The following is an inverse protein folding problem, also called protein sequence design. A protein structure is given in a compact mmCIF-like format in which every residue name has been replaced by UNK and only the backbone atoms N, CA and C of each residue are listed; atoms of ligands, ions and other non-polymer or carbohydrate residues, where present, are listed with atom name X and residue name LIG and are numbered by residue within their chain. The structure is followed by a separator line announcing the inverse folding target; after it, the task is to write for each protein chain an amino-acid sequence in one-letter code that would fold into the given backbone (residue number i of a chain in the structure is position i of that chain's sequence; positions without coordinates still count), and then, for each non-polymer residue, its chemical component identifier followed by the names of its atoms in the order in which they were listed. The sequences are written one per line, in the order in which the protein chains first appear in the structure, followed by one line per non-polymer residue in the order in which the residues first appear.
data_IF_185813936240
#
_entry.id   IF_185813936240
#
_cell.length_a   1.000
_cell.length_b   1.000
_cell.length_c   1.000
_cell.angle_alpha   90.00
_cell.angle_beta   90.00
_cell.angle_gamma   90.00
#
_symmetry.space_group_name_H-M   'P 1'
#
loop_
_entity.id
_entity.type
_entity.pdbx_description
1 polymer ?
#
# COMPACT_ATOMS: atom_id res chain seq x y z
N UNK A 1 -11.22 -22.98 2.43
CA UNK A 1 -9.91 -23.16 1.53
C UNK A 1 -8.72 -22.66 2.50
N UNK A 2 -7.52 -23.02 3.22
CA UNK A 2 -6.42 -22.52 3.83
C UNK A 2 -5.47 -22.92 2.47
N UNK A 3 -4.72 -21.74 1.65
CA UNK A 3 -3.77 -21.66 1.21
C UNK A 3 -2.43 -21.76 1.97
N UNK A 4 -1.25 -22.61 1.62
CA UNK A 4 -0.02 -22.30 2.10
C UNK A 4 0.42 -20.90 2.35
N UNK A 5 1.69 -20.59 3.49
CA UNK A 5 1.99 -19.07 3.52
C UNK A 5 3.35 -18.80 2.01
N UNK A 6 3.72 -20.06 1.68
CA UNK A 6 4.76 -20.06 0.89
C UNK A 6 4.01 -20.06 -0.59
N UNK A 7 3.14 -20.82 -1.00
CA UNK A 7 1.98 -19.95 -1.78
C UNK A 7 1.08 -19.42 -2.13
N UNK A 8 0.74 -18.10 -1.13
CA UNK A 8 0.77 -17.29 -0.75
C UNK A 8 1.96 -16.20 -1.07
N UNK A 9 2.94 -16.42 -0.45
CA UNK A 9 4.13 -15.27 -0.83
C UNK A 9 4.66 -15.78 -2.60
N UNK A 10 4.99 -16.80 -3.65
CA UNK A 10 4.64 -17.12 -4.74
C UNK A 10 4.13 -16.22 -5.61
N UNK A 11 2.39 -16.49 -5.27
CA UNK A 11 1.58 -15.38 -5.94
C UNK A 11 1.77 -14.35 -5.69
N UNK A 12 2.05 -13.60 -4.80
CA UNK A 12 2.21 -12.15 -4.20
C UNK A 12 3.27 -11.94 -5.00
N UNK A 13 4.01 -12.21 -5.18
CA UNK A 13 6.07 -11.98 -6.03
C UNK A 13 5.40 -12.01 -7.58
N UNK A 14 4.17 -12.60 -8.17
CA UNK A 14 3.75 -12.18 -9.25
C UNK A 14 3.06 -10.81 -9.69
N UNK A 15 2.05 -10.84 -8.47
CA UNK A 15 0.80 -10.03 -8.64
C UNK A 15 1.67 -8.37 -8.37
N UNK A 16 2.77 -8.44 -7.69
CA UNK A 16 3.59 -7.08 -7.18
C UNK A 16 4.43 -6.89 -7.87
N UNK A 17 5.42 -5.47 -7.48
CA UNK A 17 6.15 -5.20 -8.49
C UNK A 17 7.64 -5.88 -7.96
N UNK A 18 8.34 -6.13 -8.85
CA UNK A 18 8.87 -5.69 -10.37
C UNK A 18 7.68 -6.27 -11.22
N UNK A 19 6.85 -7.43 -10.64
CA UNK A 19 6.47 -8.53 -11.78
C UNK A 19 4.84 -8.11 -12.33
N UNK A 20 4.10 -7.12 -11.43
CA UNK A 20 2.89 -6.59 -11.77
C UNK A 20 2.33 -7.54 -12.59
N UNK A 21 1.90 -8.97 -12.32
CA UNK A 21 1.05 -9.59 -13.29
C UNK A 21 -0.63 -9.94 -12.76
N UNK A 22 -1.18 -9.57 -14.05
CA UNK A 22 -2.53 -9.32 -14.13
C UNK A 22 -3.31 -10.46 -12.83
N UNK A 23 -4.31 -10.41 -11.61
CA UNK A 23 -4.75 -10.66 -11.11
C UNK A 23 -5.92 -11.84 -11.64
N UNK A 24 -6.55 -11.50 -12.74
CA UNK A 24 -7.31 -12.71 -13.81
C UNK A 24 -6.45 -13.32 -14.55
N UNK A 25 -5.80 -13.33 -14.77
CA UNK A 25 -3.97 -13.94 -15.46
C UNK A 25 -3.72 -15.18 -14.25
N UNK A 26 -3.73 -15.12 -13.16
CA UNK A 26 -3.31 -15.75 -11.90
C UNK A 26 -4.41 -16.68 -11.66
N UNK A 27 -5.27 -15.93 -11.41
CA UNK A 27 -6.84 -16.50 -11.39
C UNK A 27 -6.98 -17.73 -12.35
N UNK A 28 -6.78 -17.29 -13.38
CA UNK A 28 -7.02 -18.37 -14.41
C UNK A 28 -6.01 -19.90 -14.42
N UNK A 29 -4.49 -19.51 -14.24
CA UNK A 29 -3.71 -20.44 -14.35
C UNK A 29 -3.37 -21.59 -13.01
N UNK A 30 -3.69 -20.57 -11.34
CA UNK A 30 -3.69 -20.98 -10.35
C UNK A 30 -5.11 -21.95 -9.93
N UNK A 31 -6.11 -21.18 -10.73
CA UNK A 31 -7.52 -21.68 -10.17
C UNK A 31 -7.91 -21.11 -9.13
N UNK A 32 -7.91 -20.26 -8.56
CA UNK A 32 -8.59 -19.24 -7.30
C UNK A 32 -8.67 -18.26 -8.20
N UNK A 33 -9.89 -17.88 -6.57
CA UNK A 33 -10.98 -16.53 -7.25
C UNK A 33 -10.43 -15.33 -7.48
N UNK A 34 -10.66 -14.15 -8.08
CA UNK A 34 -9.41 -13.02 -8.57
C UNK A 34 -10.04 -12.35 -6.71
N UNK A 35 -11.05 -12.99 -6.53
CA UNK A 35 -11.73 -11.88 -4.99
C UNK A 35 -10.11 -12.62 -3.85
N UNK A 36 -9.73 -13.60 -3.77
CA UNK A 36 -9.15 -14.16 -2.74
C UNK A 36 -7.98 -13.28 -3.49
N UNK A 37 -6.94 -13.42 -4.30
CA UNK A 37 -6.44 -13.17 -4.87
C UNK A 37 -5.96 -11.05 -4.38
N UNK A 38 -7.61 -10.56 -5.19
CA UNK A 38 -7.61 -9.34 -4.39
C UNK A 38 -7.32 -8.90 -3.02
N UNK A 39 -7.98 -9.79 -2.04
CA UNK A 39 -8.23 -9.88 -0.59
C UNK A 39 -6.60 -10.02 -0.14
N UNK A 40 -5.45 -10.92 -0.67
CA UNK A 40 -4.27 -10.69 -0.40
C UNK A 40 -3.48 -9.35 -0.88
N UNK A 41 -3.26 -8.94 -1.55
CA UNK A 41 -2.60 -7.72 -2.48
C UNK A 41 -3.14 -6.56 -1.69
N UNK A 42 -4.62 -6.30 -1.16
CA UNK A 42 -4.89 -5.61 -0.12
C UNK A 42 -4.40 -6.02 1.40
N UNK A 43 -4.46 -6.91 1.49
CA UNK A 43 -3.67 -6.96 3.08
C UNK A 43 -1.79 -6.67 2.82
N UNK A 44 -1.40 -6.80 1.40
CA UNK A 44 0.26 -6.53 1.46
C UNK A 44 -0.21 -4.89 1.47
N UNK A 45 -0.53 -4.46 0.84
CA UNK A 45 -0.55 -3.31 1.03
C UNK A 45 -0.82 -2.25 2.59
N UNK A 46 -2.05 -3.24 3.09
CA UNK A 46 -2.29 -2.60 4.61
C UNK A 46 -0.83 -3.33 5.62
N UNK A 47 -0.10 -3.71 4.99
CA UNK A 47 1.79 -4.13 5.55
C UNK A 47 2.34 -3.58 5.05
N UNK A 48 2.18 -2.82 3.96
CA UNK A 48 3.21 -1.53 3.54
C UNK A 48 4.23 -2.10 2.43
N UNK A 49 3.52 -3.37 1.42
CA UNK A 49 3.83 -3.52 0.12
C UNK A 49 3.36 -2.57 -1.05
N UNK A 50 4.11 -1.90 -1.66
CA UNK A 50 4.05 -1.16 -2.39
C UNK A 50 3.09 -2.45 -3.71
N UNK A 51 1.73 -1.90 -3.58
CA UNK A 51 0.74 -2.84 -4.89
C UNK A 51 -0.19 -2.30 -5.71
N UNK A 52 0.46 -1.09 -6.69
CA UNK A 52 0.01 -0.57 -7.34
C UNK A 52 -1.30 -1.64 -8.16
N UNK A 53 -2.62 -0.72 -8.61
CA UNK A 53 -3.54 -1.32 -9.46
C UNK A 53 -2.62 -1.82 -10.68
N UNK A 54 -2.61 -2.53 -11.22
CA UNK A 54 -1.93 -3.39 -12.28
C UNK A 54 -2.45 -2.38 -13.60
N UNK A 55 -3.64 -2.26 -13.75
CA UNK A 55 -4.02 -1.06 -14.66
C UNK A 55 -4.27 0.04 -14.52
N UNK A 56 -3.63 0.44 -13.05
CA UNK A 56 -3.25 2.17 -13.03
C UNK A 56 -2.46 2.35 -13.36
N UNK A 57 -2.61 3.60 -14.14
CA UNK A 57 -1.82 4.38 -14.79
C UNK A 57 -1.34 5.29 -13.08
N UNK A 58 0.05 6.10 -13.08
CA UNK A 58 0.86 6.66 -12.48
C UNK A 58 -0.18 7.60 -11.54
N UNK A 59 -0.64 8.25 -12.21
CA UNK A 59 -1.59 9.06 -11.68
C UNK A 59 -2.71 8.43 -10.68
N UNK A 60 -3.42 7.49 -11.16
CA UNK A 60 -4.37 7.13 -10.63
C UNK A 60 -4.02 6.05 -9.38
N UNK A 61 -2.57 5.89 -9.29
CA UNK A 61 -1.76 5.94 -7.78
C UNK A 61 -2.10 6.05 -6.93
N UNK A 62 -2.79 5.52 -5.42
CA UNK A 62 -2.44 6.31 -4.43
C UNK A 62 -1.79 7.13 -3.90
N UNK A 63 -1.62 8.16 -3.46
CA UNK A 63 -0.25 8.70 -3.13
C UNK A 63 0.68 7.95 -2.29
N UNK A 64 0.33 6.69 -1.12
CA UNK A 64 1.19 5.97 -0.33
C UNK A 64 1.91 4.85 -1.55
N UNK A 65 0.71 4.43 -2.68
CA UNK A 65 1.65 3.21 -3.37
C UNK A 65 2.58 4.13 -4.27
N UNK A 66 2.33 5.66 -4.67
CA UNK A 66 3.39 6.63 -5.27
C UNK A 66 4.61 6.64 -4.63
N UNK A 67 4.30 7.06 -3.15
CA UNK A 67 5.43 7.14 -1.95
C UNK A 67 6.00 6.05 -2.08
N UNK A 68 5.10 4.88 -1.55
CA UNK A 68 6.05 3.58 -2.06
C UNK A 68 7.27 3.11 -2.57
N UNK A 69 6.68 3.53 -3.73
CA UNK A 69 7.55 3.29 -5.35
C UNK A 69 8.96 3.99 -5.27
N UNK A 70 8.39 5.16 -4.85
CA UNK A 70 9.75 6.29 -4.78
C UNK A 70 10.64 6.06 -3.56
N UNK A 71 10.31 5.39 -2.79
CA UNK A 71 11.06 5.19 -1.70
C UNK A 71 11.85 3.44 -2.11
N UNK A 72 11.12 2.71 -2.60
CA UNK A 72 11.95 1.68 -3.56
C UNK A 72 13.18 1.74 -4.44
N UNK A 73 12.62 2.26 -5.22
CA UNK A 73 13.56 2.97 -6.32
C UNK A 73 14.61 3.60 -5.69
N UNK A 74 14.30 4.23 -4.50
CA UNK A 74 15.79 5.66 -4.23
C UNK A 74 16.51 4.44 -3.54
N UNK A 75 16.35 3.60 -2.90
CA UNK A 75 17.19 2.45 -2.19
C UNK A 75 18.37 1.88 -3.45
N UNK A 76 17.74 1.76 -4.81
CA UNK A 76 18.23 1.36 -5.48
C UNK A 76 19.24 2.02 -6.19
N UNK A 77 19.40 3.03 -6.08
CA UNK A 77 19.84 4.48 -6.49
C UNK A 77 21.35 4.36 -6.28
N UNK A 78 22.22 4.53 -7.25
CA UNK A 78 23.55 5.06 -6.73
C UNK A 78 23.96 6.39 -6.18
N UNK A 79 22.97 7.30 -6.30
CA UNK A 79 23.02 8.58 -5.81
C UNK A 79 22.81 8.41 -4.04
N UNK A 80 22.20 7.53 -3.88
CA UNK A 80 21.25 7.16 -2.75
C UNK A 80 22.65 7.06 -1.51
N UNK A 81 23.15 5.68 -2.05
CA UNK A 81 24.73 5.65 -1.70
C UNK A 81 25.45 6.64 -1.65
N UNK A 82 25.70 7.56 -2.78
CA UNK A 82 26.89 8.60 -2.85
C UNK A 82 26.51 9.64 -1.59
N UNK A 83 25.22 9.74 -1.00
CA UNK A 83 24.62 10.47 0.07
C UNK A 83 24.80 9.86 0.96
N UNK A 84 25.49 8.78 1.38
CA UNK A 84 25.25 7.63 2.87
C UNK A 84 24.05 7.36 3.22
N UNK A 85 22.91 7.09 2.37
CA UNK A 85 21.33 6.51 2.51
C UNK A 85 21.88 5.24 2.55
N UNK A 86 21.73 4.80 3.85
CA UNK A 86 21.78 3.24 2.98
C UNK A 86 20.15 2.44 3.27
N UNK A 87 19.73 1.34 2.84
CA UNK A 87 18.60 0.68 2.47
C UNK A 87 17.70 0.73 3.60
N UNK A 88 18.50 0.11 4.81
CA UNK A 88 18.05 0.08 6.39
C UNK A 88 17.21 1.20 6.76
N UNK A 89 18.33 2.40 6.60
CA UNK A 89 17.75 3.57 6.90
C UNK A 89 16.47 4.17 5.73
N UNK A 90 16.50 3.93 5.00
CA UNK A 90 15.37 4.17 3.95
C UNK A 90 14.03 4.07 4.42
N UNK A 91 13.91 2.60 4.99
CA UNK A 91 13.26 1.46 5.15
C UNK A 91 12.70 2.11 6.51
N UNK A 92 13.52 2.48 7.51
CA UNK A 92 13.44 3.27 9.04
C UNK A 92 12.36 4.32 8.48
N UNK A 93 13.24 5.33 7.78
CA UNK A 93 12.83 6.80 7.63
C UNK A 93 10.73 6.36 6.81
N UNK A 94 10.53 5.55 6.11
CA UNK A 94 9.34 5.26 5.26
C UNK A 94 8.50 4.73 6.83
N UNK A 95 9.04 3.99 7.80
CA UNK A 95 8.21 3.59 8.76
C UNK A 95 7.76 4.83 9.35
N UNK A 96 8.53 5.49 9.68
CA UNK A 96 8.32 6.45 10.96
C UNK A 96 7.54 7.83 9.27
N UNK A 97 7.55 7.83 8.57
CA UNK A 97 6.80 8.39 7.69
C UNK A 97 5.40 7.85 7.57
N UNK A 98 5.19 6.37 7.57
CA UNK A 98 3.93 6.47 7.37
C UNK A 98 3.46 6.18 8.59
N UNK A 99 3.58 6.31 10.06
CA UNK A 99 3.49 6.25 10.96
C UNK A 99 3.25 7.60 11.57
N UNK A 100 4.17 8.62 11.43
CA UNK A 100 3.83 9.75 12.00
C UNK A 100 2.28 10.39 11.39
N UNK A 101 2.38 10.58 9.64
CA UNK A 101 1.01 10.83 9.20
C UNK A 101 -0.44 9.66 9.83
N UNK A 102 0.08 8.58 9.64
CA UNK A 102 -1.11 8.21 10.53
C UNK A 102 -1.73 8.14 11.72
N UNK A 103 -1.26 9.12 12.55
CA UNK A 103 -1.62 9.66 13.81
C UNK A 103 -2.63 11.16 13.07
N UNK A 104 -1.99 11.56 12.27
CA UNK A 104 -2.74 13.20 12.06
C UNK A 104 -4.32 12.60 10.94
N UNK A 105 -3.79 11.41 10.30
CA UNK A 105 -5.30 11.49 9.33
C UNK A 105 -6.55 10.81 9.93
N UNK A 106 -6.09 9.99 11.43
CA UNK A 106 -7.07 9.67 12.23
C UNK A 106 -7.54 10.94 13.17
N UNK A 107 -6.50 12.17 13.80
CA UNK A 107 -6.88 12.93 14.06
C UNK A 107 -8.15 13.96 13.15
N UNK A 108 -8.02 14.36 11.92
CA UNK A 108 -8.60 14.97 11.05
C UNK A 108 -9.87 14.41 10.97
N UNK A 109 -10.05 12.57 11.43
CA UNK A 109 -11.26 12.56 10.48
C UNK A 109 -11.74 12.54 11.83
N UNK A 110 -11.47 12.25 13.25
CA UNK A 110 -12.00 12.61 14.51
C UNK A 110 -12.83 13.67 14.28
N UNK A 111 -12.03 15.20 14.01
CA UNK A 111 -12.62 16.52 13.83
C UNK A 111 -13.58 16.90 12.95
N UNK A 112 -13.19 16.15 11.87
CA UNK A 112 -14.88 16.39 11.27
C UNK A 112 -16.13 15.07 11.51
N UNK A 113 -15.65 14.42 12.66
CA UNK A 113 -16.60 13.76 13.16
C UNK A 113 -17.30 14.55 13.27
N UNK A 114 -17.27 15.11 14.30
CA UNK A 114 -17.07 15.79 15.27
C UNK A 114 -17.56 17.57 15.08
N UNK A 115 -17.23 18.09 13.83
CA UNK A 115 -17.54 18.95 13.58
C UNK A 115 -18.78 19.11 12.97
N UNK A 116 -18.94 17.81 12.50
CA UNK A 116 -20.37 17.00 11.36
C UNK A 116 -21.85 16.79 12.68
N UNK A 117 -21.62 16.48 13.54
CA UNK A 117 -22.27 16.29 14.87
C UNK A 117 -22.86 17.26 15.34
N UNK A 118 -21.39 18.16 15.44
CA UNK A 118 -22.14 19.64 16.38
C UNK A 118 -22.59 20.42 15.20
N UNK A 119 -22.50 20.31 14.07
CA UNK A 119 -23.49 21.20 12.67
C UNK A 119 -24.82 20.53 12.85
N UNK A 120 -25.27 19.20 12.95
CA UNK A 120 -26.25 18.87 13.01
C UNK A 120 -27.17 18.84 14.26
N UNK A 121 -26.58 19.36 15.15
CA UNK A 121 -27.27 19.43 16.93
C UNK A 121 -27.64 20.90 16.66
N UNK A 122 -26.55 21.81 16.07
CA UNK A 122 -27.04 23.08 15.83
C UNK A 122 -28.39 23.43 14.84
N UNK A 123 -28.66 22.62 13.77
CA UNK A 123 -29.86 22.61 13.01
C UNK A 123 -30.73 22.01 13.52
N UNK A 124 -31.16 21.16 14.31
CA UNK A 124 -32.31 20.68 15.35
C UNK A 124 -32.56 21.67 16.29
N UNK A 125 -31.93 22.88 16.80
CA UNK A 125 -32.26 23.61 17.67
C UNK A 125 -32.58 24.88 17.13
#
# INVERSE_FOLDING_TARGET
MNYSPEFKEALLRRMLPPNNESISKIAREEGISEQTLRNWRDKARKEGMAAPGIDAVPDDWSTQDKFLIVVETASMNEYARQKGLFVEQIKTCRDACMNANGGVAKEAARLNKELKESERQRKIR
#
